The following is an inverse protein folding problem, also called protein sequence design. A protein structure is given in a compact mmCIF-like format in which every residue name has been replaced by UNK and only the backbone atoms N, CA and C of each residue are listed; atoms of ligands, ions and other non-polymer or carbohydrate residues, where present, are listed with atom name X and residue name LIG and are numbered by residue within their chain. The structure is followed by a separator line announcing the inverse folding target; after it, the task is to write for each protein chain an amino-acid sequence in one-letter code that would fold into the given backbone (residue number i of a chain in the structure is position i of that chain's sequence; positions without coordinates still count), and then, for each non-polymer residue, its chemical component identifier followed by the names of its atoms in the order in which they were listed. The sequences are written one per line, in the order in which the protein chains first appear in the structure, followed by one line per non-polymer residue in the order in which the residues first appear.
data_IF_757495656874
#
_entry.id   IF_757495656874
#
_cell.length_a   1.000
_cell.length_b   1.000
_cell.length_c   1.000
_cell.angle_alpha   90.00
_cell.angle_beta   90.00
_cell.angle_gamma   90.00
#
_symmetry.space_group_name_H-M   'P 1'
#
loop_
_entity.id
_entity.type
_entity.pdbx_description
1 polymer ?
#
# COMPACT_ATOMS: atom_id res chain seq x y z
N UNK A 1 -12.19 -5.24 7.13
CA UNK A 1 -11.30 -6.41 6.51
C UNK A 1 -9.43 -6.78 6.82
N UNK A 2 -10.01 -7.99 7.17
CA UNK A 2 -8.28 -8.61 7.54
C UNK A 2 -7.21 -8.29 6.55
N UNK A 3 -6.53 -8.46 6.59
CA UNK A 3 -5.34 -8.74 5.22
C UNK A 3 -5.72 -9.93 5.37
N UNK A 4 -5.93 -10.75 3.89
CA UNK A 4 -6.40 -12.67 3.67
C UNK A 4 -4.92 -12.13 3.33
N UNK A 5 -3.84 -13.04 3.99
CA UNK A 5 -3.07 -13.65 3.31
C UNK A 5 -2.75 -14.28 2.39
N UNK A 6 -1.60 -14.28 1.15
CA UNK A 6 -2.02 -15.02 -0.32
C UNK A 6 -0.68 -16.36 0.45
N UNK A 7 -1.42 -17.57 0.38
CA UNK A 7 -0.66 -18.64 0.74
C UNK A 7 0.44 -19.26 0.25
N UNK A 8 0.67 -18.61 -1.75
CA UNK A 8 1.88 -18.98 -2.46
C UNK A 8 2.77 -17.59 -1.79
N UNK A 9 2.72 -16.62 -1.66
CA UNK A 9 3.57 -15.90 -1.25
C UNK A 9 4.18 -16.08 0.19
N UNK A 10 3.34 -16.79 1.21
CA UNK A 10 3.36 -17.04 2.26
C UNK A 10 4.85 -18.42 2.13
N UNK A 11 4.57 -19.44 1.55
CA UNK A 11 5.20 -20.37 1.09
C UNK A 11 6.61 -19.74 0.44
N UNK A 12 6.33 -19.54 -0.27
CA UNK A 12 7.70 -18.40 -1.08
C UNK A 12 8.63 -17.66 -0.37
N UNK A 13 8.38 -17.06 0.89
CA UNK A 13 8.84 -16.28 1.77
C UNK A 13 9.47 -17.44 2.71
N UNK A 14 8.71 -18.56 3.02
CA UNK A 14 9.18 -19.47 3.66
C UNK A 14 10.68 -20.28 3.32
N UNK A 15 10.21 -20.26 1.51
CA UNK A 15 11.55 -20.85 1.24
C UNK A 15 13.06 -19.82 1.30
N UNK A 16 12.29 -18.75 1.04
CA UNK A 16 13.57 -17.51 0.94
C UNK A 16 14.27 -17.14 2.16
N UNK A 17 14.91 -18.07 3.37
CA UNK A 17 15.23 -17.90 4.39
C UNK A 17 15.13 -17.15 5.28
N UNK A 18 13.65 -16.66 5.16
CA UNK A 18 13.02 -16.37 6.80
C UNK A 18 12.88 -17.45 7.45
N UNK A 19 12.85 -18.85 7.75
CA UNK A 19 12.65 -20.06 7.95
C UNK A 19 11.01 -20.53 8.37
N UNK A 20 11.23 -21.37 9.18
CA UNK A 20 9.43 -21.97 9.78
C UNK A 20 8.69 -20.65 10.50
N UNK A 21 9.59 -19.85 11.41
CA UNK A 21 8.84 -18.83 11.98
C UNK A 21 9.00 -17.48 11.10
N UNK A 22 8.84 -17.47 9.62
CA UNK A 22 8.89 -16.30 8.86
C UNK A 22 7.41 -15.91 8.31
N UNK A 23 6.62 -16.79 7.63
CA UNK A 23 5.28 -16.72 8.09
C UNK A 23 4.33 -16.20 9.08
N UNK A 24 4.66 -16.73 10.45
CA UNK A 24 4.53 -16.56 11.43
C UNK A 24 5.07 -15.33 12.64
N UNK A 25 5.74 -14.70 12.13
CA UNK A 25 5.72 -13.55 12.37
C UNK A 25 4.56 -12.35 11.84
N UNK A 26 4.25 -11.57 12.52
CA UNK A 26 2.71 -11.30 12.24
C UNK A 26 3.24 -9.68 10.90
N UNK A 27 4.31 -9.68 10.48
CA UNK A 27 4.90 -8.99 9.24
C UNK A 27 3.76 -9.14 8.35
N UNK A 28 4.11 -7.90 7.63
CA UNK A 28 2.95 -7.86 6.33
C UNK A 28 3.77 -8.79 5.09
N UNK A 29 3.42 -8.90 3.98
CA UNK A 29 3.97 -10.00 3.54
C UNK A 29 4.63 -8.69 2.06
N UNK A 30 4.48 -7.76 2.04
CA UNK A 30 4.94 -6.96 1.45
C UNK A 30 6.08 -6.67 1.72
N UNK A 31 6.19 -5.95 2.58
CA UNK A 31 7.34 -6.19 3.77
C UNK A 31 8.56 -7.19 3.70
N UNK A 32 8.03 -8.81 3.74
CA UNK A 32 8.41 -9.83 3.92
C UNK A 32 9.36 -9.73 2.67
N UNK A 33 8.11 -9.84 1.55
CA UNK A 33 8.77 -10.04 0.03
C UNK A 33 9.87 -8.90 -0.34
N UNK A 34 10.41 -7.58 0.56
CA UNK A 34 10.77 -6.71 -0.16
C UNK A 34 12.26 -6.88 0.66
N UNK A 35 12.33 -7.33 2.00
CA UNK A 35 13.37 -8.62 3.01
C UNK A 35 14.12 -9.53 1.87
N UNK A 36 13.10 -10.31 1.75
CA UNK A 36 13.78 -11.64 0.95
C UNK A 36 14.15 -11.35 -0.89
N UNK A 37 13.79 -10.22 -1.18
CA UNK A 37 14.42 -9.83 -2.45
C UNK A 37 15.82 -9.45 -2.21
N UNK A 38 15.90 -8.25 -1.82
CA UNK A 38 16.90 -7.61 -1.52
C UNK A 38 18.48 -8.42 -0.99
N UNK A 39 17.79 -9.82 -0.40
CA UNK A 39 18.92 -10.87 0.72
C UNK A 39 19.21 -11.86 -0.73
N UNK A 40 18.41 -12.23 -1.34
CA UNK A 40 18.52 -13.31 -2.33
C UNK A 40 18.96 -12.87 -4.26
N UNK A 41 19.98 -13.05 -4.58
CA UNK A 41 20.52 -12.69 -6.17
C UNK A 41 19.39 -13.09 -6.70
N UNK A 42 18.45 -14.29 -6.72
CA UNK A 42 17.79 -14.79 -7.70
C UNK A 42 16.95 -14.12 -7.89
N UNK A 43 16.69 -14.32 -9.46
CA UNK A 43 15.22 -13.77 -9.78
C UNK A 43 14.38 -14.22 -9.00
N UNK A 44 13.04 -13.31 -8.83
CA UNK A 44 11.71 -12.93 -7.80
C UNK A 44 10.93 -14.01 -8.75
N UNK A 45 10.00 -15.45 -8.77
CA UNK A 45 9.17 -16.14 -9.60
C UNK A 45 8.03 -14.74 -10.25
N UNK A 46 7.84 -15.35 -11.36
CA UNK A 46 6.63 -14.35 -12.10
C UNK A 46 5.24 -14.02 -11.42
N UNK A 47 5.42 -15.71 -11.13
CA UNK A 47 4.16 -15.37 -9.77
C UNK A 47 4.11 -14.54 -9.08
N UNK A 48 5.14 -14.40 -8.12
CA UNK A 48 5.40 -14.17 -7.03
C UNK A 48 5.26 -12.51 -7.24
N UNK A 49 6.09 -12.17 -8.08
CA UNK A 49 5.84 -10.43 -8.77
C UNK A 49 4.40 -10.19 -9.22
N UNK A 50 3.35 -10.66 -9.81
CA UNK A 50 1.81 -10.96 -9.84
C UNK A 50 1.42 -10.35 -8.62
N UNK A 51 1.64 -11.06 -7.81
CA UNK A 51 0.93 -10.97 -6.35
C UNK A 51 1.96 -10.13 -5.65
N UNK A 52 2.51 -9.22 -5.87
CA UNK A 52 3.34 -8.55 -5.54
C UNK A 52 2.79 -6.99 -6.15
N UNK A 53 2.51 -7.00 -7.46
CA UNK A 53 1.57 -5.92 -7.97
C UNK A 53 0.58 -5.80 -7.49
N UNK A 54 -0.04 -6.60 -6.91
CA UNK A 54 -1.61 -6.79 -6.54
C UNK A 54 -1.52 -6.24 -5.51
N UNK A 55 -0.44 -6.45 -4.37
CA UNK A 55 -0.39 -6.08 -2.52
C UNK A 55 0.01 -4.26 -3.11
N UNK A 56 1.29 -4.12 -3.95
CA UNK A 56 1.35 -2.37 -4.35
C UNK A 56 0.06 -2.04 -4.45
N UNK A 57 -0.67 -2.50 -5.40
CA UNK A 57 -1.84 -1.74 -5.80
C UNK A 57 -2.77 -1.27 -5.07
N UNK A 58 -3.08 -2.54 -3.50
CA UNK A 58 -3.94 -2.42 -2.63
C UNK A 58 -3.35 -1.39 -1.70
N UNK A 59 -2.47 -1.58 -1.09
CA UNK A 59 -1.15 -0.63 -0.50
C UNK A 59 -1.45 0.37 -1.20
N UNK A 60 -1.54 0.60 -2.23
CA UNK A 60 -1.80 2.45 -2.80
C UNK A 60 -2.87 2.59 -2.84
N UNK A 61 -3.96 2.08 -2.89
CA UNK A 61 -5.10 2.80 -2.43
C UNK A 61 -6.08 2.88 -1.28
N UNK A 62 -5.04 2.12 -0.32
CA UNK A 62 -5.53 2.21 1.01
C UNK A 62 -4.89 3.48 1.13
N UNK A 63 -3.63 3.61 1.16
CA UNK A 63 -2.56 5.24 1.60
C UNK A 63 -3.46 6.28 0.78
N UNK A 64 -3.75 6.25 -0.26
CA UNK A 64 -4.84 7.08 -0.95
C UNK A 64 -5.91 7.63 -0.27
N UNK A 65 -6.81 6.26 0.00
CA UNK A 65 -7.63 6.41 0.90
C UNK A 65 -8.04 7.15 2.25
N UNK A 66 -7.00 6.63 2.86
CA UNK A 66 -6.85 7.11 4.65
C UNK A 66 -5.78 8.45 4.30
N UNK A 67 -5.09 8.83 3.09
CA UNK A 67 -4.59 10.38 3.29
C UNK A 67 -6.31 11.06 3.42
N UNK A 68 -6.66 10.82 2.15
CA UNK A 68 -7.88 11.68 1.39
C UNK A 68 -9.06 12.20 2.56
N UNK A 69 -9.04 11.18 3.33
CA UNK A 69 -9.66 10.97 4.67
C UNK A 69 -9.48 11.82 6.09
N UNK A 70 -8.14 11.35 5.94
CA UNK A 70 -7.07 12.17 6.83
C UNK A 70 -7.12 13.61 6.71
N UNK A 71 -6.74 14.29 5.50
CA UNK A 71 -6.75 16.01 4.99
C UNK A 71 -8.11 16.25 5.77
N UNK A 72 -9.37 15.36 4.91
CA UNK A 72 -11.03 15.80 4.92
C UNK A 72 -11.36 16.24 6.81
N UNK A 73 -10.85 15.29 7.39
CA UNK A 73 -10.96 15.23 8.89
C UNK A 73 -10.32 16.15 9.62
N UNK A 74 -9.27 16.59 9.11
CA UNK A 74 -7.99 17.62 9.78
C UNK A 74 -9.02 18.72 9.36
N UNK A 75 -9.75 19.40 7.98
CA UNK A 75 -10.05 20.53 7.89
C UNK A 75 -11.00 20.50 8.41
N UNK A 76 -12.50 19.32 9.07
CA UNK A 76 -12.98 19.74 9.23
C UNK A 76 -13.00 19.65 10.93
N UNK A 77 -11.82 19.66 11.18
CA UNK A 77 -11.42 20.11 13.12
C UNK A 77 -10.56 20.90 13.12
N UNK A 78 -10.84 22.13 12.41
CA UNK A 78 -10.39 23.25 12.29
C UNK A 78 -8.86 23.29 12.06
N UNK A 79 -8.07 22.78 11.13
CA UNK A 79 -6.74 22.45 11.07
C UNK A 79 -6.70 23.31 9.88
N UNK A 80 -5.90 24.78 9.77
CA UNK A 80 -5.45 25.46 8.27
C UNK A 80 -4.98 24.90 7.76
N UNK A 81 -4.48 25.09 6.18
CA UNK A 81 -3.81 24.57 4.99
C UNK A 81 -2.53 24.45 5.33
N UNK A 82 -2.07 24.88 6.20
CA UNK A 82 -0.48 25.07 6.50
C UNK A 82 -0.02 24.16 7.69
N UNK A 83 -1.11 23.82 8.30
CA UNK A 83 -0.70 22.68 9.65
C UNK A 83 -1.08 21.26 8.80
N UNK A 84 -1.76 21.52 8.04
CA UNK A 84 -1.93 20.17 6.97
C UNK A 84 -0.85 19.92 5.76
N UNK A 85 -0.42 20.86 5.63
CA UNK A 85 1.33 20.58 4.70
C UNK A 85 1.94 20.22 5.45
N UNK A 86 2.36 21.14 7.00
CA UNK A 86 3.55 20.75 7.94
C UNK A 86 2.70 18.99 8.33
N UNK A 87 2.02 18.49 8.30
CA UNK A 87 1.58 17.70 8.61
C UNK A 87 2.30 16.27 7.86
N UNK A 88 2.30 16.71 6.74
CA UNK A 88 1.97 15.92 5.22
C UNK A 88 3.34 15.93 4.88
N UNK A 89 4.44 16.44 5.70
CA UNK A 89 5.55 17.26 4.99
C UNK A 89 5.82 17.72 3.11
N UNK A 90 4.82 18.73 3.38
CA UNK A 90 4.59 19.06 1.97
C UNK A 90 5.39 20.61 2.03
N UNK A 91 5.48 21.39 1.10
CA UNK A 91 6.17 22.46 1.04
C UNK A 91 5.51 23.58 1.38
N UNK A 92 4.21 23.53 0.93
CA UNK A 92 3.76 24.82 0.72
C UNK A 92 1.49 24.19 1.47
N UNK A 93 1.24 25.59 1.59
CA UNK A 93 -0.51 24.85 1.03
C UNK A 93 -0.76 24.98 -0.13
N UNK A 94 -0.17 25.65 -0.99
CA UNK A 94 -0.98 25.10 -2.53
C UNK A 94 -0.25 23.72 -2.92
N UNK A 95 0.46 22.95 -2.34
CA UNK A 95 1.34 21.26 -2.50
C UNK A 95 -0.15 20.67 -1.47
N UNK A 96 -0.52 21.12 -0.65
CA UNK A 96 -1.37 20.14 0.32
C UNK A 96 -2.36 20.28 -0.42
N UNK A 97 -3.25 21.83 -1.07
CA UNK A 97 -4.33 21.06 -1.83
C UNK A 97 -4.69 20.75 -3.21
N UNK A 98 -2.95 20.82 -4.11
CA UNK A 98 -2.87 20.09 -5.25
C UNK A 98 -2.91 18.46 -4.83
N UNK A 99 -2.64 17.94 -3.78
CA UNK A 99 -2.50 16.75 -3.26
C UNK A 99 -3.91 15.79 -2.95
N UNK A 100 -4.60 16.88 -2.24
CA UNK A 100 -6.22 16.56 -1.83
C UNK A 100 -6.93 16.40 -3.32
N UNK A 101 -6.71 17.29 -4.41
CA UNK A 101 -7.47 17.08 -5.89
C UNK A 101 -6.46 15.82 -6.40
N UNK A 102 -5.37 15.88 -6.32
CA UNK A 102 -4.39 14.24 -6.75
C UNK A 102 -5.28 13.01 -6.29
N UNK A 103 -4.95 13.55 -4.71
CA UNK A 103 -5.72 11.51 -4.09
C UNK A 103 -7.21 11.59 -4.46
N UNK A 104 -8.14 12.57 -4.76
CA UNK A 104 -9.45 12.68 -5.18
C UNK A 104 -9.11 11.78 -6.61
N UNK A 105 -8.58 12.08 -7.53
CA UNK A 105 -8.27 11.67 -8.96
C UNK A 105 -8.08 10.12 -8.84
N UNK A 106 -7.22 9.98 -8.03
CA UNK A 106 -6.65 8.39 -7.87
C UNK A 106 -7.43 7.33 -7.00
N UNK A 107 -8.48 8.03 -6.27
CA UNK A 107 -9.43 6.98 -5.45
C UNK A 107 -10.75 6.91 -6.63
N UNK A 108 -11.09 7.68 -7.90
CA UNK A 108 -11.68 7.24 -9.25
C UNK A 108 -10.68 5.93 -9.46
N UNK A 109 -9.56 6.52 -9.98
CA UNK A 109 -8.80 5.60 -10.94
C UNK A 109 -8.70 4.37 -10.67
N UNK A 110 -8.51 3.98 -9.03
CA UNK A 110 -8.21 2.63 -8.49
C UNK A 110 -9.55 1.99 -7.78
N UNK A 111 -10.39 2.89 -8.09
CA UNK A 111 -11.87 2.40 -7.97
C UNK A 111 -12.27 0.79 -8.41
N UNK A 112 -12.55 -0.09 -7.29
CA UNK A 112 -12.61 -1.37 -7.51
C UNK A 112 -13.51 -1.90 -8.78
N UNK A 113 -14.55 -0.81 -9.55
CA UNK A 113 -15.62 -1.07 -10.12
C UNK A 113 -14.98 -0.52 -11.73
N UNK A 114 -13.42 -0.07 -11.54
CA UNK A 114 -13.27 -0.05 -12.81
C UNK A 114 -11.40 -1.16 -13.50
N UNK A 115 -11.78 -1.94 -12.26
CA UNK A 115 -11.22 -3.14 -12.63
C UNK A 115 -11.61 -4.40 -13.38
N UNK A 116 -11.72 -4.65 -14.07
CA UNK A 116 -12.50 -5.38 -15.19
C UNK A 116 -11.77 -7.18 -14.46
N UNK A 117 -11.38 -7.00 -13.21
CA UNK A 117 -11.12 -8.63 -12.79
C UNK A 117 -11.23 -8.33 -11.37
N UNK A 118 -12.94 -8.99 -10.73
CA UNK A 118 -12.85 -9.23 -9.38
C UNK A 118 -11.71 -9.99 -9.03
N UNK A 119 -11.18 -9.70 -7.78
CA UNK A 119 -9.54 -10.19 -7.64
C UNK A 119 -10.15 -11.67 -7.16
N UNK A 120 -9.89 -12.58 -7.47
CA UNK A 120 -9.82 -14.05 -7.18
C UNK A 120 -8.70 -14.19 -6.01
N UNK A 121 -8.80 -13.85 -4.84
CA UNK A 121 -8.32 -14.41 -3.66
C UNK A 121 -8.58 -15.68 -3.37
#
# INVERSE_FOLDING_TARGET
MADTRIPVVDAWLTAGDMGPAGPQMQMDQLDGMHMVAERNAEPCPDEILEYWRLLLATRRLRAVQNEHVFIAQALRSGWSWNRVAGALGLPDVAAAQQRQAFLAAEMIRCHPSHDARPWRL
#
